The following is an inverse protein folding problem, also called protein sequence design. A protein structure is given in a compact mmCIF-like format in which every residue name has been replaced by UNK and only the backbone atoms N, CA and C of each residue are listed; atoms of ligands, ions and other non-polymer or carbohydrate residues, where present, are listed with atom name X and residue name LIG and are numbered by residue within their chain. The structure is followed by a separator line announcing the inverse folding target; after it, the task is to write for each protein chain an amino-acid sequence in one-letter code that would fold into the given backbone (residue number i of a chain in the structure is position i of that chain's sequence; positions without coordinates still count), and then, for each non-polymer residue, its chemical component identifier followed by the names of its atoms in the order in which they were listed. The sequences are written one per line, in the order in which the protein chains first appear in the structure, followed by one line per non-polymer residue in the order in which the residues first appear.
data_IF_297406013691
#
_entry.id   IF_297406013691
#
_cell.length_a   1.000
_cell.length_b   1.000
_cell.length_c   1.000
_cell.angle_alpha   90.00
_cell.angle_beta   90.00
_cell.angle_gamma   90.00
#
_symmetry.space_group_name_H-M   'P 1'
#
loop_
_entity.id
_entity.type
_entity.pdbx_description
1 polymer ?
#
# COMPACT_ATOMS: atom_id res chain seq x y z
N UNK A 1 -8.05 -0.85 -12.17
CA UNK A 1 -8.24 0.69 -12.29
C UNK A 1 -9.44 1.08 -12.55
N UNK A 2 -9.40 0.86 -13.87
CA UNK A 2 -10.82 1.88 -14.47
C UNK A 2 -11.94 1.60 -13.93
N UNK A 3 -12.19 -0.06 -13.43
CA UNK A 3 -13.71 -0.13 -12.36
C UNK A 3 -13.34 0.33 -11.40
N UNK A 4 -12.22 -0.03 -10.86
CA UNK A 4 -12.23 1.14 -9.15
C UNK A 4 -12.84 2.74 -9.50
N UNK A 5 -11.73 3.42 -10.28
CA UNK A 5 -12.43 4.80 -10.36
C UNK A 5 -14.25 4.67 -10.83
N UNK A 6 -14.39 4.13 -11.57
CA UNK A 6 -15.93 4.39 -11.92
C UNK A 6 -16.74 3.78 -10.35
N UNK A 7 -16.65 2.94 -9.60
CA UNK A 7 -17.02 2.36 -8.26
C UNK A 7 -16.87 3.46 -7.49
N UNK A 8 -15.89 4.25 -7.44
CA UNK A 8 -15.87 5.47 -6.28
C UNK A 8 -16.50 6.64 -6.69
N UNK A 9 -16.51 7.10 -8.02
CA UNK A 9 -17.21 7.95 -8.97
C UNK A 9 -18.50 7.88 -8.04
N UNK A 10 -19.07 6.87 -8.55
CA UNK A 10 -20.87 5.89 -7.74
C UNK A 10 -20.67 6.03 -6.56
N UNK A 11 -19.99 6.17 -5.61
CA UNK A 11 -19.96 6.33 -4.36
C UNK A 11 -19.91 7.34 -3.77
N UNK A 12 -19.81 8.70 -4.93
CA UNK A 12 -19.60 10.15 -4.57
C UNK A 12 -18.14 10.82 -4.63
N UNK A 13 -17.33 9.66 -4.93
CA UNK A 13 -15.28 9.81 -4.04
C UNK A 13 -15.05 10.33 -5.66
N UNK A 14 -14.25 11.47 -6.37
CA UNK A 14 -14.09 12.09 -7.62
C UNK A 14 -12.57 10.99 -7.37
N UNK A 15 -12.60 10.15 -8.45
CA UNK A 15 -11.38 9.29 -8.70
C UNK A 15 -10.67 10.28 -9.87
N UNK A 16 -9.33 10.00 -9.81
CA UNK A 16 -8.53 9.97 -11.21
C UNK A 16 -7.40 8.65 -11.36
N UNK A 17 -7.28 8.13 -12.51
CA UNK A 17 -6.44 6.69 -12.65
C UNK A 17 -5.22 7.34 -14.14
N UNK A 18 -4.37 7.41 -13.62
CA UNK A 18 -3.17 7.56 -13.83
C UNK A 18 -1.82 6.54 -14.04
N UNK A 19 -1.59 6.06 -15.08
CA UNK A 19 -0.96 4.66 -15.82
C UNK A 19 0.71 4.98 -16.02
N UNK A 20 1.76 3.95 -15.50
CA UNK A 20 2.97 3.81 -15.84
C UNK A 20 2.53 3.86 -16.99
N UNK A 21 2.56 2.95 -18.06
CA UNK A 21 2.11 2.82 -19.34
C UNK A 21 1.88 3.46 -20.05
N UNK A 22 1.79 3.99 -21.14
CA UNK A 22 1.19 5.18 -22.35
C UNK A 22 -0.09 4.13 -22.72
N UNK A 23 -1.36 4.59 -22.45
CA UNK A 23 -2.63 4.19 -23.06
C UNK A 23 -3.32 5.35 -23.21
N UNK A 24 -2.75 6.58 -23.97
CA UNK A 24 -3.18 7.93 -24.22
C UNK A 24 -4.58 7.99 -24.35
N UNK A 25 -5.87 7.18 -25.20
CA UNK A 25 -7.15 6.99 -25.30
C UNK A 25 -7.66 6.31 -24.58
N UNK A 26 -6.88 5.84 -23.43
CA UNK A 26 -7.71 5.53 -21.86
C UNK A 26 -7.62 6.04 -20.92
N UNK A 27 -6.13 5.96 -20.62
CA UNK A 27 -6.01 6.83 -19.06
C UNK A 27 -4.78 7.79 -19.66
N UNK A 28 -4.81 9.11 -18.18
CA UNK A 28 -3.57 9.51 -18.15
C UNK A 28 -2.51 9.13 -17.82
N UNK A 29 -1.38 9.64 -18.26
CA UNK A 29 -0.11 9.15 -18.08
C UNK A 29 0.36 9.34 -16.97
N UNK A 30 1.09 8.59 -15.74
CA UNK A 30 1.62 9.48 -14.22
C UNK A 30 2.64 10.24 -14.59
N UNK A 31 2.21 11.12 -13.86
CA UNK A 31 3.21 12.68 -14.19
C UNK A 31 2.78 12.94 -12.66
N UNK A 32 3.97 13.22 -11.59
CA UNK A 32 3.84 13.28 -10.08
C UNK A 32 3.01 14.78 -10.07
N UNK A 33 3.89 16.05 -10.43
CA UNK A 33 2.85 17.20 -10.34
C UNK A 33 2.23 17.07 -10.51
N UNK A 34 1.26 16.24 -11.52
CA UNK A 34 -0.23 16.08 -12.34
C UNK A 34 -0.99 15.40 -10.75
N UNK A 35 -0.30 14.09 -9.87
CA UNK A 35 -0.97 13.44 -9.02
C UNK A 35 -1.25 14.34 -8.06
N UNK A 36 0.05 15.18 -7.80
CA UNK A 36 -0.08 16.15 -5.99
C UNK A 36 -1.16 17.16 -6.55
N UNK A 37 -1.41 17.51 -7.85
CA UNK A 37 -2.32 18.28 -8.17
C UNK A 37 -3.64 17.84 -7.66
N UNK A 38 -4.06 16.81 -8.00
CA UNK A 38 -5.08 15.97 -7.47
C UNK A 38 -5.27 15.49 -6.63
N UNK A 39 -4.28 14.47 -5.88
CA UNK A 39 -4.53 15.00 -4.35
C UNK A 39 -4.74 16.35 -3.42
N UNK A 40 -3.86 17.24 -3.65
CA UNK A 40 -4.37 18.64 -2.96
C UNK A 40 -5.95 18.70 -3.56
N UNK A 41 -6.11 18.15 -4.72
CA UNK A 41 -7.86 18.83 -4.96
C UNK A 41 -8.69 17.80 -4.22
N UNK A 42 -8.78 16.87 -3.46
CA UNK A 42 -9.10 15.92 -2.83
C UNK A 42 -9.79 14.80 -3.26
N UNK A 43 -8.72 14.74 -4.19
CA UNK A 43 -9.53 13.13 -5.36
C UNK A 43 -8.49 12.39 -4.75
N UNK A 44 -8.88 10.76 -5.03
CA UNK A 44 -8.55 9.76 -5.18
C UNK A 44 -7.55 9.53 -6.46
N UNK A 45 -6.34 9.18 -6.26
CA UNK A 45 -5.76 8.92 -7.68
C UNK A 45 -5.65 7.37 -7.67
N UNK A 46 -5.87 6.49 -8.63
CA UNK A 46 -5.26 5.04 -8.94
C UNK A 46 -4.60 5.22 -10.15
N UNK A 47 -3.23 4.39 -9.27
CA UNK A 47 -1.97 4.04 -9.63
C UNK A 47 -2.23 2.61 -11.02
N UNK A 48 -1.96 2.88 -12.00
CA UNK A 48 -2.21 1.80 -12.67
C UNK A 48 -0.76 1.42 -13.43
N UNK A 49 -1.04 0.06 -13.89
CA UNK A 49 0.39 -0.11 -14.60
C UNK A 49 1.81 -0.53 -13.54
N UNK A 50 1.68 -0.62 -12.20
CA UNK A 50 2.24 -0.87 -11.25
C UNK A 50 3.86 0.30 -11.74
N UNK A 51 5.03 0.12 -12.10
CA UNK A 51 5.78 0.77 -12.10
C UNK A 51 6.19 1.11 -13.77
N UNK A 52 5.64 0.42 -14.52
CA UNK A 52 5.97 0.67 -16.01
C UNK A 52 7.02 -0.12 -16.29
N UNK A 53 7.73 -0.92 -15.40
CA UNK A 53 9.18 -1.80 -15.65
C UNK A 53 8.63 -3.36 -15.30
N UNK A 54 9.64 -4.05 -15.48
CA UNK A 54 9.30 -5.62 -15.72
C UNK A 54 10.37 -6.06 -14.50
N UNK A 55 10.09 -6.91 -13.48
CA UNK A 55 10.78 -7.78 -12.76
C UNK A 55 10.43 -6.83 -11.42
N UNK A 56 9.56 -5.80 -11.09
CA UNK A 56 9.43 -5.45 -9.86
C UNK A 56 7.32 -5.64 -9.76
N UNK A 57 7.29 -5.73 -8.66
CA UNK A 57 5.89 -6.20 -8.38
C UNK A 57 4.65 -4.62 -7.39
N UNK A 58 3.81 -5.08 -7.56
CA UNK A 58 2.59 -4.06 -7.27
C UNK A 58 3.35 -3.51 -5.77
N UNK A 59 4.06 -4.05 -5.21
CA UNK A 59 4.93 -4.01 -3.45
C UNK A 59 5.70 -2.76 -3.76
N UNK A 60 6.47 -3.41 -4.78
CA UNK A 60 7.44 -1.99 -5.11
C UNK A 60 6.52 -0.46 -5.56
N UNK A 61 5.56 -1.13 -6.34
CA UNK A 61 5.36 -0.01 -6.96
C UNK A 61 4.47 0.79 -6.03
N UNK A 62 3.53 0.40 -4.90
CA UNK A 62 2.84 0.77 -3.79
C UNK A 62 3.90 1.87 -2.94
N UNK A 63 5.27 1.39 -2.79
CA UNK A 63 6.31 1.83 -2.20
C UNK A 63 6.96 2.93 -3.13
N UNK A 64 6.90 3.19 -4.24
CA UNK A 64 7.40 3.72 -5.13
C UNK A 64 6.55 5.10 -5.24
N UNK A 65 5.09 5.25 -5.59
CA UNK A 65 4.46 6.02 -5.46
C UNK A 65 4.07 6.89 -4.32
N UNK A 66 3.84 6.11 -2.83
CA UNK A 66 3.97 6.37 -1.52
C UNK A 66 5.00 7.37 -1.61
N UNK A 67 6.17 6.96 -1.91
CA UNK A 67 7.17 8.17 -1.42
C UNK A 67 6.89 8.97 -2.29
N UNK A 68 7.07 9.20 -4.02
CA UNK A 68 7.18 10.24 -4.74
C UNK A 68 5.99 10.90 -4.07
N UNK A 69 5.11 10.76 -3.55
CA UNK A 69 3.62 11.81 -3.27
C UNK A 69 3.69 11.93 -2.08
N UNK A 70 4.67 12.12 -1.23
CA UNK A 70 4.97 12.30 0.26
C UNK A 70 4.09 11.54 1.33
N UNK A 71 3.55 10.53 0.68
CA UNK A 71 2.16 9.68 1.49
C UNK A 71 3.33 9.76 3.54
N UNK A 72 2.11 9.85 3.90
CA UNK A 72 1.95 9.55 5.33
C UNK A 72 2.47 7.58 5.72
N UNK A 73 1.88 6.98 5.20
CA UNK A 73 1.85 5.78 4.87
C UNK A 73 1.48 4.47 3.97
N UNK A 74 2.38 3.64 4.05
CA UNK A 74 1.48 2.84 2.80
C UNK A 74 0.80 1.38 3.78
N UNK A 75 -0.59 1.44 3.19
CA UNK A 75 -1.66 0.66 3.74
C UNK A 75 -0.99 -0.65 3.21
N UNK A 76 -1.07 -1.80 3.08
CA UNK A 76 -0.71 -3.05 2.71
C UNK A 76 -2.17 -3.78 3.09
N UNK A 77 -3.11 -3.99 2.37
CA UNK A 77 -4.44 -4.84 2.77
C UNK A 77 -4.10 -6.07 1.81
N UNK A 78 -4.06 -7.37 2.88
CA UNK A 78 -3.81 -8.75 2.85
C UNK A 78 -4.68 -9.70 3.07
N UNK A 79 -4.55 -11.12 2.18
CA UNK A 79 -5.67 -12.06 3.36
C UNK A 79 -5.09 -12.57 4.48
N UNK A 80 -4.14 -11.82 5.12
CA UNK A 80 -4.07 -11.90 7.18
C UNK A 80 -3.99 -10.77 7.58
N UNK A 81 -4.18 -10.73 8.83
CA UNK A 81 -4.69 -9.20 9.21
C UNK A 81 -3.58 -9.04 9.95
N UNK A 82 -2.33 -9.16 9.92
CA UNK A 82 -1.04 -8.23 10.07
C UNK A 82 0.34 -9.43 10.27
N UNK A 83 1.17 -8.94 10.44
CA UNK A 83 2.43 -9.87 10.48
C UNK A 83 2.35 -10.55 11.74
N UNK A 84 3.57 -11.64 11.80
CA UNK A 84 3.19 -12.79 12.71
C UNK A 84 4.58 -13.05 12.70
N UNK A 85 4.88 -13.77 14.08
CA UNK A 85 6.18 -14.30 14.52
C UNK A 85 6.55 -15.63 13.71
N UNK A 86 5.64 -15.99 12.95
CA UNK A 86 5.88 -17.24 12.17
C UNK A 86 4.81 -17.24 11.22
N UNK A 87 4.67 -17.91 10.43
CA UNK A 87 3.51 -18.88 9.71
C UNK A 87 2.46 -19.89 10.28
N UNK A 88 1.27 -18.53 10.69
CA UNK A 88 -0.08 -18.49 11.81
C UNK A 88 -0.81 -19.82 10.76
N UNK A 89 -0.55 -20.53 9.73
CA UNK A 89 -1.08 -22.06 9.32
C UNK A 89 -0.35 -22.64 9.44
N UNK A 90 1.10 -22.54 10.16
CA UNK A 90 1.84 -23.75 10.27
C UNK A 90 2.32 -24.16 11.70
N UNK A 91 1.96 -23.09 12.14
CA UNK A 91 2.88 -22.62 13.83
C UNK A 91 1.41 -22.08 14.70
N UNK A 92 0.39 -22.83 14.99
CA UNK A 92 -0.77 -22.70 15.93
C UNK A 92 -0.04 -21.44 17.35
N UNK A 93 1.39 -21.02 17.87
CA UNK A 93 1.77 -20.58 18.59
C UNK A 93 2.38 -19.54 18.07
N UNK A 94 2.36 -18.86 16.56
CA UNK A 94 2.40 -17.98 16.12
C UNK A 94 1.72 -16.22 17.10
N UNK A 95 1.92 -15.35 17.28
CA UNK A 95 1.72 -14.42 17.66
C UNK A 95 1.35 -12.99 16.97
N UNK A 96 0.79 -12.56 16.82
CA UNK A 96 0.74 -11.56 16.03
C UNK A 96 1.22 -9.63 16.32
N UNK A 97 2.09 -8.97 16.23
CA UNK A 97 2.53 -8.11 16.17
C UNK A 97 1.25 -6.77 16.26
N UNK A 98 1.37 -6.03 17.13
CA UNK A 98 0.50 -4.95 17.12
C UNK A 98 1.39 -3.85 16.43
N UNK A 99 2.82 -3.97 16.42
CA UNK A 99 4.03 -2.97 16.08
C UNK A 99 5.20 -3.71 15.54
N UNK A 100 6.33 -3.51 14.94
CA UNK A 100 7.76 -4.03 14.62
C UNK A 100 8.30 -2.79 13.97
N UNK A 101 9.54 -2.88 14.36
CA UNK A 101 10.36 -1.92 13.31
C UNK A 101 10.61 -2.85 12.12
N UNK A 102 11.34 -1.69 10.72
CA UNK A 102 11.77 -2.91 10.18
C UNK A 102 13.00 -3.44 10.49
N UNK A 103 13.86 -2.75 11.02
CA UNK A 103 15.27 -3.80 11.30
C UNK A 103 15.01 -5.14 11.88
N UNK A 104 13.83 -4.93 13.01
CA UNK A 104 13.64 -6.68 13.75
C UNK A 104 12.64 -7.30 12.48
N UNK A 105 11.91 -6.68 11.87
CA UNK A 105 11.32 -7.84 10.54
C UNK A 105 12.46 -7.87 9.80
N UNK A 106 13.38 -7.40 9.57
CA UNK A 106 14.53 -8.27 8.97
C UNK A 106 14.99 -8.62 9.23
N UNK A 107 15.58 -8.86 10.43
CA UNK A 107 16.68 -9.72 11.15
C UNK A 107 15.66 -10.82 11.63
N UNK A 108 14.85 -10.95 11.64
CA UNK A 108 13.30 -12.33 11.88
C UNK A 108 13.21 -12.88 10.14
N UNK A 109 13.75 -12.36 9.53
CA UNK A 109 13.25 -12.93 8.03
C UNK A 109 11.72 -12.93 7.49
N UNK A 110 11.11 -11.86 8.68
CA UNK A 110 9.49 -11.74 8.14
C UNK A 110 9.10 -11.36 6.80
N UNK A 111 8.80 -12.42 5.69
CA UNK A 111 7.91 -11.83 4.63
C UNK A 111 6.94 -10.70 4.36
N UNK A 112 6.77 -9.54 4.65
CA UNK A 112 6.33 -8.54 4.82
C UNK A 112 5.55 -8.14 3.32
N UNK A 113 6.69 -7.66 2.47
CA UNK A 113 6.49 -6.95 1.44
C UNK A 113 7.78 -7.56 0.05
N UNK A 114 7.80 -7.73 -0.95
CA UNK A 114 9.15 -7.98 -1.37
C UNK A 114 10.44 -6.97 -0.80
N UNK A 115 11.64 -8.04 -1.44
CA UNK A 115 12.74 -6.89 -0.59
C UNK A 115 13.14 -5.36 -1.11
N UNK A 116 12.63 -5.57 -2.17
CA UNK A 116 12.93 -3.94 -3.15
C UNK A 116 11.76 -3.02 -2.16
N UNK A 117 10.83 -3.52 -2.26
CA UNK A 117 9.75 -2.79 -2.08
C UNK A 117 9.61 -2.31 -0.34
N UNK A 118 10.41 -3.43 0.57
CA UNK A 118 10.52 -2.78 1.82
C UNK A 118 11.71 -2.42 2.10
N UNK A 119 12.97 -2.78 1.33
CA UNK A 119 14.11 -1.96 1.42
C UNK A 119 13.70 -0.13 1.13
N UNK A 120 13.11 0.12 0.28
CA UNK A 120 12.46 1.50 -0.08
C UNK A 120 11.60 2.23 0.79
N UNK A 121 10.76 1.16 1.44
CA UNK A 121 10.00 2.25 2.51
C UNK A 121 10.63 2.37 3.76
N UNK A 122 11.81 1.19 4.43
CA UNK A 122 12.60 1.72 5.35
C UNK A 122 13.59 2.89 5.10
N UNK A 123 14.24 3.34 4.33
CA UNK A 123 15.15 4.26 3.85
C UNK A 123 14.86 5.49 3.66
N UNK A 124 13.19 5.60 2.82
CA UNK A 124 12.25 6.52 3.14
C UNK A 124 11.55 7.36 4.40
N UNK A 125 12.02 6.26 5.60
CA UNK A 125 11.30 6.39 6.52
C UNK A 125 9.58 6.07 6.56
N UNK A 126 9.28 5.60 5.56
CA UNK A 126 7.61 4.92 5.08
C UNK A 126 7.42 4.29 5.52
N UNK A 127 6.51 4.52 6.66
CA UNK A 127 5.33 3.38 7.28
C UNK A 127 4.77 2.58 6.65
N UNK A 128 4.44 1.53 6.84
CA UNK A 128 3.76 0.50 6.77
C UNK A 128 2.62 -0.13 7.65
N UNK A 129 1.34 -0.30 7.16
CA UNK A 129 0.70 -0.70 7.97
C UNK A 129 -0.06 -1.96 7.13
N UNK A 130 -0.01 -3.43 8.03
CA UNK A 130 -0.26 -4.21 7.03
C UNK A 130 -1.90 -4.92 7.80
N UNK A 131 -2.87 -5.38 7.13
CA UNK A 131 -4.09 -5.35 7.93
C UNK A 131 -4.87 -6.30 7.10
N UNK A 132 -5.75 -6.92 7.20
CA UNK A 132 -6.84 -8.28 6.58
C UNK A 132 -7.82 -7.31 6.01
N UNK A 133 -7.64 -7.54 4.39
CA UNK A 133 -8.91 -7.37 3.26
C UNK A 133 -10.38 -7.78 3.77
N UNK A 134 -10.38 -8.97 4.21
CA UNK A 134 -11.43 -10.02 4.34
C UNK A 134 -12.18 -9.40 5.55
N UNK A 135 -11.82 -8.99 6.48
CA UNK A 135 -12.26 -8.43 7.68
C UNK A 135 -12.52 -7.24 7.39
N UNK A 136 -14.54 -7.74 7.76
CA UNK A 136 -15.42 -6.22 7.58
C UNK A 136 -15.07 -4.89 8.28
N UNK A 137 -15.13 -3.84 7.34
CA UNK A 137 -14.44 -2.42 8.41
C UNK A 137 -13.03 -2.32 8.83
N UNK A 138 -11.99 -3.34 8.15
CA UNK A 138 -10.59 -3.17 8.79
C UNK A 138 -10.18 -2.12 7.99
N UNK A 139 -10.22 -1.62 6.83
CA UNK A 139 -10.21 -0.56 6.12
C UNK A 139 -10.23 0.74 6.89
N UNK A 140 -11.51 1.06 7.04
CA UNK A 140 -12.32 2.39 7.64
C UNK A 140 -11.66 2.14 9.09
N UNK A 141 -11.38 1.07 10.02
CA UNK A 141 -10.75 1.44 10.99
C UNK A 141 -9.03 1.67 11.17
N UNK A 142 -8.45 1.37 10.19
CA UNK A 142 -6.93 1.32 9.94
C UNK A 142 -6.96 3.10 9.79
N UNK A 143 -7.86 3.81 8.75
CA UNK A 143 -7.74 5.18 8.67
C UNK A 143 -8.02 6.14 9.50
N UNK A 144 -9.41 5.38 10.46
CA UNK A 144 -9.58 6.15 11.90
C UNK A 144 -8.27 5.78 12.50
N UNK A 145 -7.24 5.40 12.55
CA UNK A 145 -6.40 5.17 13.48
C UNK A 145 -6.88 4.33 15.04
N UNK A 146 -7.65 3.25 14.05
CA UNK A 146 -7.85 2.31 15.33
C UNK A 146 -7.01 0.90 15.36
N UNK A 147 -7.29 0.07 16.60
CA UNK A 147 -6.04 -0.65 16.64
C UNK A 147 -6.68 -1.84 15.66
N UNK A 148 -6.16 -1.99 14.54
CA UNK A 148 -6.24 -2.68 13.46
C UNK A 148 -5.02 -2.92 12.68
N UNK A 149 -4.32 -4.28 12.74
CA UNK A 149 -3.62 -4.82 11.60
C UNK A 149 -1.76 -4.43 12.51
N UNK A 150 -0.85 -4.60 12.32
CA UNK A 150 0.47 -4.28 12.44
C UNK A 150 1.29 -3.14 11.65
N UNK A 151 1.96 -2.20 12.43
CA UNK A 151 2.44 -0.81 11.88
C UNK A 151 3.78 -1.37 12.09
N UNK A 152 4.58 -1.03 10.66
CA UNK A 152 6.09 -1.57 10.42
C UNK A 152 6.54 0.05 10.58
N UNK A 153 7.22 0.29 11.26
CA UNK A 153 7.96 1.84 11.43
C UNK A 153 9.62 1.79 11.15
N UNK A 154 10.34 2.39 11.24
CA UNK A 154 11.59 3.31 11.39
C UNK A 154 12.28 3.30 13.00
#
# INVERSE_FOLDING_TARGET
SLALADALDKAGLTARVMSAIGIDQVVEPYVRPKALQYLEEGKVVVFAAGTGNPFFTTDTAAALRGAEIGAEMVLKATKVDGVYSADPKKDPSATRYSEISFDEAISRNLGIMDATAFALCRDQKLPIKVFSIIKNGALKRVVLGEDEGTLVYA
#
